data_IF_805393139201
#
_entry.id   IF_805393139201
#
_cell.length_a   1.000
_cell.length_b   1.000
_cell.length_c   1.000
_cell.angle_alpha   90.00
_cell.angle_beta   90.00
_cell.angle_gamma   90.00
#
_symmetry.space_group_name_H-M   'P 1'
#
loop_
_entity.id
_entity.type
_entity.pdbx_description
1 polymer ?
#
# COMPACT_ATOMS: atom_id res chain seq x y z
N UNK A 1 -28.41 -18.05 -6.29
CA UNK A 1 -27.01 -18.02 -5.03
C UNK A 1 -26.05 -17.17 -5.66
N UNK A 2 -26.22 -16.37 -4.78
CA UNK A 2 -25.16 -15.40 -5.00
C UNK A 2 -24.27 -15.29 -3.99
N UNK A 3 -23.29 -16.32 -4.09
CA UNK A 3 -21.34 -15.95 -3.58
C UNK A 3 -21.32 -14.79 -4.06
N UNK A 4 -21.65 -14.23 -2.56
CA UNK A 4 -20.80 -12.88 -2.57
C UNK A 4 -19.38 -13.29 -2.96
N UNK A 5 -18.49 -12.98 -3.93
CA UNK A 5 -16.99 -13.06 -3.81
C UNK A 5 -16.70 -12.89 -2.71
N UNK A 6 -16.20 -14.03 -1.80
CA UNK A 6 -15.69 -13.83 -0.44
C UNK A 6 -14.55 -13.36 -0.73
N UNK A 7 -14.37 -12.16 -0.26
CA UNK A 7 -12.78 -11.21 -0.11
C UNK A 7 -11.70 -12.41 -0.19
N UNK A 8 -10.90 -12.81 -1.26
CA UNK A 8 -9.91 -12.92 -0.98
C UNK A 8 -9.15 -12.67 -0.33
N UNK A 9 -9.57 -12.74 0.90
CA UNK A 9 -8.53 -12.48 2.32
C UNK A 9 -7.51 -13.85 1.92
N UNK A 10 -7.02 -13.65 1.13
CA UNK A 10 -5.36 -14.38 1.60
C UNK A 10 -5.54 -13.35 3.30
N UNK A 11 -5.66 -14.71 4.33
CA UNK A 11 -5.20 -15.04 5.39
C UNK A 11 -3.82 -14.07 5.98
N UNK A 12 -3.79 -12.94 5.29
CA UNK A 12 -3.24 -12.47 6.29
C UNK A 12 -3.49 -12.10 7.09
N UNK A 13 -2.57 -12.63 8.04
CA UNK A 13 -2.38 -12.36 9.96
C UNK A 13 -2.78 -11.15 9.85
N UNK A 14 -3.68 -10.25 9.92
CA UNK A 14 -4.06 -8.56 10.47
C UNK A 14 -3.47 -8.52 11.61
N UNK A 15 -2.47 -7.91 12.07
CA UNK A 15 -2.12 -7.56 12.96
C UNK A 15 -3.41 -6.80 13.64
N UNK A 16 -3.95 -7.35 14.44
CA UNK A 16 -5.37 -7.16 14.89
C UNK A 16 -4.92 -5.80 15.79
N UNK A 17 -4.00 -5.62 15.75
CA UNK A 17 -3.74 -4.29 16.75
C UNK A 17 -3.24 -3.28 15.79
N UNK A 18 -2.62 -2.98 14.63
CA UNK A 18 -2.06 -2.16 13.40
C UNK A 18 -3.04 -0.83 13.80
N UNK A 19 -2.36 0.12 14.16
CA UNK A 19 -3.26 1.24 13.99
C UNK A 19 -2.18 2.86 14.37
N UNK A 20 -2.69 3.83 13.18
CA UNK A 20 -1.84 4.43 12.92
C UNK A 20 -1.45 5.26 14.31
N UNK A 21 -2.34 5.17 14.96
CA UNK A 21 -2.65 5.68 16.63
C UNK A 21 -1.31 5.61 17.42
N UNK A 22 -0.90 4.29 17.15
CA UNK A 22 -0.32 3.33 18.66
C UNK A 22 1.55 4.10 17.61
N UNK A 23 1.67 4.59 16.64
CA UNK A 23 2.77 5.06 16.11
C UNK A 23 2.85 6.17 17.21
N UNK A 24 4.04 6.32 17.94
CA UNK A 24 4.50 7.54 18.03
C UNK A 24 5.64 8.48 17.58
N UNK A 25 4.53 9.84 18.02
CA UNK A 25 4.49 10.46 16.96
C UNK A 25 5.90 11.62 17.37
N UNK A 26 7.18 11.86 16.67
CA UNK A 26 7.88 12.82 16.73
C UNK A 26 8.45 13.31 15.88
N UNK A 27 9.08 14.49 16.07
CA UNK A 27 9.36 15.66 14.38
C UNK A 27 9.68 15.00 13.27
N UNK A 28 10.39 13.77 13.03
CA UNK A 28 10.93 13.14 11.68
C UNK A 28 9.66 12.22 11.29
N UNK A 29 8.51 12.20 11.80
CA UNK A 29 7.07 11.20 11.20
C UNK A 29 5.70 11.91 11.59
N UNK A 30 5.60 12.93 12.22
CA UNK A 30 4.76 13.58 12.13
C UNK A 30 3.74 14.56 11.27
N UNK A 31 4.40 14.50 10.29
CA UNK A 31 3.63 14.94 8.98
C UNK A 31 3.49 14.09 8.42
N UNK A 32 4.40 12.86 8.11
CA UNK A 32 3.88 11.74 7.21
C UNK A 32 2.63 11.23 8.20
N UNK A 33 2.43 10.86 9.32
CA UNK A 33 1.63 10.37 10.24
C UNK A 33 -0.12 11.11 9.61
N UNK A 34 0.20 12.98 10.10
CA UNK A 34 -0.89 13.82 9.05
C UNK A 34 -1.35 13.56 8.34
N UNK A 35 -0.11 13.17 7.04
CA UNK A 35 -0.53 13.01 5.34
C UNK A 35 -1.47 11.66 5.37
N UNK A 36 -0.90 10.58 5.84
CA UNK A 36 -1.50 9.70 6.17
C UNK A 36 -2.69 9.71 6.23
N UNK A 37 -3.18 10.44 7.88
CA UNK A 37 -5.18 10.31 8.14
C UNK A 37 -5.34 10.79 6.75
N UNK A 38 -4.86 11.97 6.61
CA UNK A 38 -5.36 12.94 5.49
C UNK A 38 -5.78 12.07 4.37
N UNK A 39 -5.43 11.12 3.89
CA UNK A 39 -5.38 10.20 3.46
C UNK A 39 -6.60 8.99 3.05
N UNK A 40 -7.16 8.73 4.34
CA UNK A 40 -8.13 8.15 4.33
C UNK A 40 -9.62 9.03 4.40
N UNK A 41 -9.71 9.99 4.38
CA UNK A 41 -11.15 11.20 3.69
C UNK A 41 -11.44 10.78 2.62
N UNK A 42 -12.66 11.30 2.14
CA UNK A 42 -13.12 10.40 0.48
C UNK A 42 -12.72 12.09 0.16
N UNK A 43 -12.80 13.41 0.28
CA UNK A 43 -12.00 14.11 -0.88
C UNK A 43 -10.34 14.28 -0.52
N UNK A 44 -9.82 13.19 -0.79
CA UNK A 44 -7.75 13.39 -0.94
C UNK A 44 -7.60 14.18 -2.05
N UNK A 45 -6.49 14.07 -2.03
CA UNK A 45 -6.24 15.66 -3.58
C UNK A 45 -5.67 14.22 -4.41
N UNK A 46 -5.23 13.04 -4.21
CA UNK A 46 -4.55 11.86 -5.15
C UNK A 46 -5.04 10.57 -4.34
N UNK A 47 -5.33 9.79 -5.55
CA UNK A 47 -5.87 8.29 -5.30
C UNK A 47 -4.79 7.75 -5.20
N UNK A 48 -3.49 8.18 -5.57
CA UNK A 48 -2.49 6.86 -5.64
C UNK A 48 -1.19 7.67 -4.71
N UNK A 49 -0.94 6.60 -4.15
CA UNK A 49 0.04 6.52 -2.66
C UNK A 49 1.38 5.57 -3.05
N UNK A 50 2.34 6.13 -2.80
CA UNK A 50 3.90 5.43 -2.92
C UNK A 50 4.23 5.86 -2.26
N UNK A 51 4.62 4.56 -0.57
CA UNK A 51 5.08 4.55 0.36
C UNK A 51 6.57 4.08 0.56
N UNK A 52 7.47 4.35 0.55
CA UNK A 52 9.05 4.36 0.72
C UNK A 52 9.91 4.24 1.81
N UNK A 53 10.90 3.27 1.95
CA UNK A 53 11.61 3.70 2.89
C UNK A 53 12.63 2.34 3.11
N UNK A 54 13.50 2.64 3.71
CA UNK A 54 14.11 1.17 4.22
C UNK A 54 13.71 0.05 4.51
N UNK A 55 14.04 -1.18 4.67
CA UNK A 55 13.94 -2.21 5.40
C UNK A 55 13.58 -2.07 7.01
N UNK A 56 12.34 -2.49 7.54
CA UNK A 56 12.29 -2.77 8.96
C UNK A 56 11.91 -0.80 9.54
N UNK A 57 11.26 0.81 8.24
CA UNK A 57 11.24 1.19 8.71
C UNK A 57 9.32 1.10 9.52
N UNK A 58 8.96 0.23 9.19
CA UNK A 58 7.32 -0.17 9.62
C UNK A 58 6.52 0.01 8.65
N UNK A 59 7.05 0.29 7.43
CA UNK A 59 5.98 0.41 6.20
C UNK A 59 4.80 -0.91 6.14
N UNK A 60 5.31 -2.18 6.19
CA UNK A 60 4.11 -3.29 6.76
C UNK A 60 2.98 -2.99 7.71
N UNK A 61 3.37 -2.41 8.73
CA UNK A 61 2.27 -1.80 9.89
C UNK A 61 1.57 -0.98 9.42
N UNK A 62 2.26 0.19 8.62
CA UNK A 62 1.72 1.68 7.92
C UNK A 62 0.33 0.62 7.13
N UNK A 63 0.73 -0.14 6.24
CA UNK A 63 -0.19 -0.92 5.69
C UNK A 63 -0.87 -1.17 5.72
N UNK A 64 -1.08 -1.92 6.94
CA UNK A 64 -1.88 -3.27 8.08
C UNK A 64 -2.59 -1.68 8.87
N UNK A 65 -1.93 -0.99 9.01
CA UNK A 65 -3.00 0.02 9.73
C UNK A 65 -4.20 0.88 8.78
N UNK A 66 -3.60 1.60 7.41
CA UNK A 66 -4.10 1.84 6.71
C UNK A 66 -5.70 1.05 6.16
N UNK A 67 -5.29 -0.14 6.19
CA UNK A 67 -6.44 -1.28 5.66
C UNK A 67 -7.27 -1.53 6.55
N UNK A 68 -6.80 -1.85 7.86
CA UNK A 68 -7.65 -1.57 8.87
C UNK A 68 -8.52 -0.14 9.20
N UNK A 69 -8.09 0.78 8.68
CA UNK A 69 -8.99 2.56 9.10
C UNK A 69 -9.48 1.85 8.03
N UNK A 70 -9.51 1.41 7.01
CA UNK A 70 -10.18 1.83 5.69
C UNK A 70 -11.63 0.47 5.85
N UNK A 71 -11.11 -0.56 6.12
CA UNK A 71 -12.03 -1.60 6.83
C UNK A 71 -12.96 -0.91 7.84
N UNK A 72 -12.78 -0.13 8.86
CA UNK A 72 -13.39 0.19 10.00
C UNK A 72 -13.97 1.79 9.34
N UNK A 73 -14.02 2.13 8.22
CA UNK A 73 -15.06 3.05 7.44
C UNK A 73 -15.84 2.60 6.40
N UNK A 74 -16.07 1.02 6.76
CA UNK A 74 -16.90 0.02 5.90
C UNK A 74 -16.75 0.32 4.39
N UNK A 75 -15.37 0.92 3.82
CA UNK A 75 -14.59 0.56 2.88
C UNK A 75 -14.48 -1.12 2.22
N UNK A 76 -14.51 -1.69 1.31
CA UNK A 76 -13.75 -2.16 0.02
C UNK A 76 -12.42 -2.69 0.06
N UNK A 77 -11.49 -3.55 0.76
CA UNK A 77 -10.10 -3.32 0.70
C UNK A 77 -9.44 -4.70 0.36
N UNK A 78 -8.50 -4.55 -0.73
CA UNK A 78 -7.62 -5.65 -1.45
C UNK A 78 -6.11 -5.76 -0.45
N UNK A 79 -5.48 -6.33 0.22
CA UNK A 79 -4.14 -5.94 0.85
C UNK A 79 -3.46 -7.22 -0.04
N UNK A 80 -2.56 -6.77 -0.57
CA UNK A 80 -1.71 -7.80 -0.94
C UNK A 80 -0.08 -7.83 -0.96
N UNK A 81 0.19 -8.45 -0.42
CA UNK A 81 2.37 -8.56 -0.44
C UNK A 81 2.76 -9.10 -1.34
N UNK A 82 3.61 -9.19 -2.06
CA UNK A 82 4.31 -9.50 -3.37
C UNK A 82 5.49 -10.35 -3.05
N UNK A 83 5.83 -10.05 -1.28
CA UNK A 83 6.28 -11.16 -0.93
C UNK A 83 5.69 -12.11 -0.72
N UNK A 84 4.36 -12.50 -0.57
CA UNK A 84 4.22 -13.50 0.16
C UNK A 84 4.46 -15.12 -0.98
N UNK A 85 5.11 -15.46 -0.72
CA UNK A 85 4.97 -17.29 -1.41
C UNK A 85 3.83 -17.69 -1.93
N UNK A 86 2.86 -17.23 -1.54
CA UNK A 86 1.27 -18.08 -1.69
C UNK A 86 1.18 -17.32 -3.12
N UNK A 87 1.30 -15.96 -3.55
CA UNK A 87 1.09 -15.18 -4.82
C UNK A 87 1.84 -15.74 -5.79
N UNK A 88 0.94 -16.39 -6.67
CA UNK A 88 1.94 -17.31 -7.50
C UNK A 88 1.42 -16.42 -9.16
N UNK A 89 0.27 -16.24 -9.44
CA UNK A 89 -0.20 -15.73 -10.51
C UNK A 89 -0.76 -14.40 -10.47
N UNK A 90 -0.47 -13.38 -11.10
CA UNK A 90 -1.13 -12.06 -11.55
C UNK A 90 -2.60 -11.91 -11.35
N UNK A 91 -3.10 -12.95 -11.94
CA UNK A 91 -4.67 -13.33 -11.81
C UNK A 91 -5.33 -12.85 -11.00
N UNK A 92 -4.33 -12.83 -9.61
CA UNK A 92 -4.95 -12.49 -8.13
C UNK A 92 -5.57 -10.65 -8.27
N UNK A 93 -4.62 -10.07 -9.43
CA UNK A 93 -5.20 -8.74 -9.66
C UNK A 93 -6.15 -8.11 -10.55
N UNK A 94 -7.01 -9.50 -10.71
CA UNK A 94 -8.19 -8.94 -12.10
C UNK A 94 -9.10 -8.93 -11.00
N UNK A 95 -10.41 -8.45 -11.40
CA UNK A 95 -11.55 -7.87 -11.47
C UNK A 95 -11.86 -7.36 -9.67
N UNK A 96 -10.82 -6.40 -9.30
CA UNK A 96 -10.55 -5.74 -8.16
C UNK A 96 -11.49 -4.09 -8.80
N UNK A 97 -12.15 -4.10 -9.76
CA UNK A 97 -12.53 -2.42 -10.24
C UNK A 97 -14.07 -2.15 -9.04
N UNK A 98 -14.67 -3.02 -8.59
CA UNK A 98 -15.60 -3.02 -7.29
C UNK A 98 -14.90 -2.79 -5.96
N UNK A 99 -13.86 -2.72 -6.30
CA UNK A 99 -13.43 -2.24 -4.65
C UNK A 99 -12.74 -0.75 -4.42
N UNK A 100 -12.88 -0.30 -3.01
CA UNK A 100 -12.73 0.97 -2.49
C UNK A 100 -11.17 1.55 -2.64
N UNK A 101 -10.43 0.48 -2.14
CA UNK A 101 -9.13 0.49 -1.60
C UNK A 101 -8.33 -0.49 -2.03
N UNK A 102 -6.98 -0.80 -2.60
CA UNK A 102 -6.20 -1.47 -3.32
C UNK A 102 -4.74 -1.27 -2.55
N UNK A 103 -4.09 -2.58 -1.65
CA UNK A 103 -2.74 -1.93 -1.02
C UNK A 103 -1.90 -3.22 -1.00
N UNK A 104 -0.87 -2.76 -2.63
CA UNK A 104 0.19 -3.70 -2.68
C UNK A 104 1.33 -3.65 -2.14
N UNK A 105 1.76 -4.48 -1.05
CA UNK A 105 2.98 -4.16 -0.80
C UNK A 105 4.32 -4.56 -1.24
N UNK A 106 5.53 -4.07 -1.39
CA UNK A 106 7.04 -4.74 -1.73
C UNK A 106 6.72 -5.37 -3.04
N UNK A 107 6.35 -3.51 -4.03
CA UNK A 107 6.57 -3.52 -5.45
C UNK A 107 7.72 -3.71 -6.02
N UNK A 108 8.72 -3.51 -5.12
CA UNK A 108 10.29 -4.16 -5.53
C UNK A 108 10.40 -5.70 -6.32
N UNK A 109 9.48 -6.37 -5.39
CA UNK A 109 9.11 -7.74 -5.94
C UNK A 109 8.36 -8.25 -6.91
N UNK A 110 7.79 -7.26 -7.79
CA UNK A 110 7.24 -7.55 -8.63
C UNK A 110 7.96 -8.46 -9.91
N UNK A 111 7.42 -9.07 -10.15
CA UNK A 111 8.43 -10.38 -10.74
C UNK A 111 8.78 -9.42 -12.32
N UNK A 112 9.45 -9.65 -12.82
CA UNK A 112 10.06 -8.96 -14.40
C UNK A 112 9.40 -9.86 -15.41
N UNK A 113 8.06 -9.42 -15.26
CA UNK A 113 6.81 -10.42 -16.17
C UNK A 113 5.98 -9.35 -16.49
N UNK A 114 5.57 -9.48 -18.05
CA UNK A 114 4.94 -8.68 -18.77
C UNK A 114 3.81 -8.29 -18.66
N UNK A 115 3.05 -9.88 -18.14
CA UNK A 115 1.82 -10.29 -17.38
C UNK A 115 1.42 -9.34 -16.09
N UNK A 116 2.03 -9.56 -15.11
CA UNK A 116 2.02 -8.70 -13.68
C UNK A 116 2.03 -7.18 -14.08
N UNK A 117 2.90 -6.90 -14.95
CA UNK A 117 3.08 -5.12 -14.88
C UNK A 117 1.84 -5.01 -15.95
N UNK A 118 1.20 -5.47 -16.72
CA UNK A 118 0.31 -5.01 -17.67
C UNK A 118 -0.86 -4.90 -16.81
N UNK A 119 -1.13 -6.15 -15.33
CA UNK A 119 -2.15 -5.93 -14.33
C UNK A 119 -2.18 -4.64 -13.72
N UNK A 120 -0.76 -4.31 -12.84
CA UNK A 120 -0.90 -3.45 -12.59
C UNK A 120 -1.01 -2.28 -12.68
N UNK A 121 -0.40 -2.22 -13.99
CA UNK A 121 -0.97 -0.90 -15.40
C UNK A 121 -1.71 -0.57 -15.08
N UNK A 122 -3.19 -1.48 -15.61
CA UNK A 122 -4.75 -1.64 -15.70
C UNK A 122 -5.27 -1.05 -14.54
N UNK A 123 -4.70 -1.48 -13.12
CA UNK A 123 -5.39 -1.25 -11.91
C UNK A 123 -4.99 0.45 -11.43
N UNK A 124 -3.32 0.56 -12.10
CA UNK A 124 -3.93 2.14 -12.06
C UNK A 124 -4.11 3.26 -13.02
N UNK A 125 -4.31 3.00 -13.91
CA UNK A 125 -5.38 3.25 -15.16
C UNK A 125 -7.08 3.56 -14.88
N UNK A 126 -7.37 2.27 -14.02
CA UNK A 126 -8.46 2.60 -13.36
C UNK A 126 -8.88 2.83 -12.44
N UNK A 127 -7.91 3.29 -11.41
CA UNK A 127 -7.95 4.29 -10.41
C UNK A 127 -7.59 5.79 -10.80
N UNK A 128 -6.96 5.95 -11.94
CA UNK A 128 -7.01 7.46 -12.56
C UNK A 128 -8.54 8.10 -12.71
N UNK A 129 -9.47 7.08 -13.38
CA UNK A 129 -10.54 7.36 -14.14
C UNK A 129 -11.74 7.10 -13.05
N UNK A 130 -11.48 6.36 -11.91
CA UNK A 130 -12.66 6.13 -10.90
C UNK A 130 -12.20 6.69 -9.11
N UNK A 131 -13.05 6.51 -8.38
CA UNK A 131 -12.33 6.68 -6.77
C UNK A 131 -11.52 5.74 -6.43
N UNK A 132 -11.32 4.49 -6.78
CA UNK A 132 -10.53 3.71 -6.20
C UNK A 132 -9.07 4.19 -5.66
N UNK A 133 -8.49 4.06 -4.55
CA UNK A 133 -7.55 4.59 -4.08
C UNK A 133 -6.45 3.41 -4.09
N UNK A 134 -5.09 3.38 -4.34
CA UNK A 134 -4.07 2.54 -4.59
C UNK A 134 -2.75 3.19 -3.59
N UNK A 135 -2.51 2.30 -2.72
CA UNK A 135 -1.31 2.17 -1.58
C UNK A 135 -0.48 1.23 -2.39
N UNK A 136 0.59 1.84 -2.92
CA UNK A 136 2.26 1.14 -2.98
C UNK A 136 2.89 0.98 -2.08
N UNK A 137 3.74 0.01 -1.65
CA UNK A 137 4.91 0.70 -0.36
C UNK A 137 5.86 -0.54 -1.10
N UNK A 138 7.44 0.00 -1.05
CA UNK A 138 8.60 -0.33 -1.48
C UNK A 138 9.71 -0.24 -0.42
N UNK A 139 10.57 -0.29 -0.64
CA UNK A 139 11.77 -0.57 -0.18
C UNK A 139 12.76 0.90 -0.96
N UNK A 140 12.10 0.93 -2.20
CA UNK A 140 12.89 1.98 -2.84
C UNK A 140 12.21 2.50 -3.80
N UNK A 141 12.92 4.41 -3.87
CA UNK A 141 11.84 5.20 -4.84
C UNK A 141 11.16 4.37 -6.32
N UNK A 142 10.71 5.04 -6.77
CA UNK A 142 9.84 4.20 -8.19
C UNK A 142 10.88 4.26 -9.23
N UNK A 143 11.65 5.26 -9.33
CA UNK A 143 12.31 5.46 -10.12
C UNK A 143 13.44 3.99 -10.53
N UNK A 144 13.92 3.98 -9.25
CA UNK A 144 15.18 2.47 -9.32
C UNK A 144 14.28 1.23 -9.37
N UNK A 145 12.66 1.61 -9.54
CA UNK A 145 12.32 -0.43 -9.90
C UNK A 145 12.56 -0.77 -11.14
N UNK A 146 13.05 -1.91 -11.20
CA UNK A 146 13.27 -2.48 -12.24
C UNK A 146 11.98 -2.99 -13.22
N UNK A 147 11.53 -2.12 -13.96
CA UNK A 147 9.91 -2.62 -15.11
C UNK A 147 10.02 -2.35 -15.92
N UNK A 148 9.94 -3.28 -16.82
CA UNK A 148 10.69 -3.58 -18.52
C UNK A 148 9.40 -3.08 -18.98
N UNK A 149 7.76 -2.74 -18.73
CA UNK A 149 6.74 -1.93 -19.47
C UNK A 149 7.21 -0.44 -18.97
N UNK A 150 7.52 0.59 -19.92
CA UNK A 150 7.59 2.03 -19.83
C UNK A 150 6.74 2.16 -19.74
N UNK A 151 5.18 2.14 -19.91
CA UNK A 151 4.14 2.97 -19.65
C UNK A 151 3.70 2.63 -18.17
N UNK A 152 4.03 1.50 -17.13
CA UNK A 152 4.10 1.05 -16.04
C UNK A 152 4.87 2.45 -15.55
N UNK A 153 6.19 2.38 -15.87
CA UNK A 153 6.90 3.34 -14.93
C UNK A 153 6.53 4.75 -15.19
N UNK A 154 5.58 4.95 -15.96
CA UNK A 154 5.68 6.34 -16.83
C UNK A 154 4.36 6.44 -15.63
N UNK A 155 3.40 5.60 -15.45
CA UNK A 155 2.24 6.07 -14.43
C UNK A 155 2.58 5.83 -12.86
N UNK A 156 3.77 5.19 -12.68
CA UNK A 156 4.41 5.31 -11.34
C UNK A 156 4.96 7.10 -10.77
N UNK A 157 5.06 7.65 -11.66
CA UNK A 157 5.27 9.25 -10.95
C UNK A 157 3.99 9.99 -10.89
N UNK A 158 3.09 9.22 -11.60
CA UNK A 158 1.58 9.96 -11.12
C UNK A 158 1.64 9.77 -9.26
N UNK A 159 1.92 8.69 -8.70
CA UNK A 159 2.06 8.67 -7.51
C UNK A 159 2.65 9.48 -6.23
N UNK A 160 1.81 10.01 -5.45
CA UNK A 160 2.13 11.03 -4.65
C UNK A 160 3.35 10.02 -3.54
N UNK A 161 4.24 10.48 -3.54
CA UNK A 161 5.53 9.35 -2.46
C UNK A 161 5.57 9.97 -1.51
N UNK A 162 5.48 9.23 -0.60
CA UNK A 162 5.68 9.20 0.88
C UNK A 162 7.07 8.48 1.33
N UNK A 163 7.94 9.43 1.94
CA UNK A 163 9.03 8.91 2.39
C UNK A 163 8.45 8.38 4.08
N UNK A 164 8.99 6.99 4.25
CA UNK A 164 9.09 6.77 5.56
C UNK A 164 10.16 6.56 6.39
N UNK A 165 10.42 7.24 7.58
CA UNK A 165 11.80 7.59 8.10
C UNK A 165 11.38 6.50 9.40
N UNK A 166 12.43 5.59 10.13
CA UNK A 166 12.41 5.47 11.26
C UNK A 166 11.19 5.46 11.92
N UNK A 167 10.40 5.04 12.08
CA UNK A 167 8.79 4.68 13.05
C UNK A 167 9.12 3.88 14.30
N UNK A 168 9.72 4.37 15.29
CA UNK A 168 9.91 4.01 16.69
C UNK A 168 8.35 3.80 17.04
N UNK A 169 7.93 2.32 17.58
CA UNK A 169 6.72 2.09 18.67
C UNK A 169 6.54 1.95 19.74
N UNK A 170 8.17 2.15 20.21
CA UNK A 170 8.66 2.49 21.47
C UNK A 170 9.72 3.03 21.71
N UNK A 171 9.29 4.08 22.44
CA UNK A 171 11.06 4.46 23.11
C UNK A 171 12.06 3.42 23.77
N UNK A 172 13.04 3.05 23.00
CA UNK A 172 13.62 2.34 24.07
C UNK A 172 14.43 2.51 25.15
N UNK A 173 14.53 1.99 26.52
CA UNK A 173 14.63 2.74 27.45
C UNK A 173 16.26 3.07 28.12
N UNK A 174 17.12 2.71 27.03
CA UNK A 174 18.27 2.62 26.54
C UNK A 174 19.09 3.52 25.74
N UNK A 175 17.86 4.26 24.91
CA UNK A 175 18.41 5.59 24.26
C UNK A 175 18.71 6.55 25.59
N UNK A 176 19.99 6.88 25.74
CA UNK A 176 20.42 8.14 26.56
C UNK A 176 21.59 7.90 25.58
N UNK A 177 21.35 9.16 25.28
CA UNK A 177 22.81 10.05 24.54
C UNK A 177 23.54 10.39 25.48
#
# INVERSE_FOLDING_TARGET
>A
MSESPDQLSLNIKLDDSASLDKFIECDSNKDCLTFLRNTLKEESISNLFYIWGREGVGKSYIMQALNREFINLDKRTFHLSLNDKRVSSHEILQNLESLDVILIENIESLPNDEEWETQIFSLINNALTSKIKIYLSSCKVSKELQIGLEDLQSRLSYFTAIEICLLYTSPSPRDRG
#
